data_IF_704344574655
#
_entry.id   IF_704344574655
#
_cell.length_a   1.000
_cell.length_b   1.000
_cell.length_c   1.000
_cell.angle_alpha   90.00
_cell.angle_beta   90.00
_cell.angle_gamma   90.00
#
_symmetry.space_group_name_H-M   'P 1'
#
loop_
_entity.id
_entity.type
_entity.pdbx_description
1 polymer ?
#
# COMPACT_ATOMS: atom_id res chain seq x y z
N UNK A 1 -1.19 -11.36 -16.87
CA UNK A 1 0.32 -12.09 -16.00
C UNK A 1 0.18 -11.66 -14.82
N UNK A 2 0.80 -13.31 -14.21
CA UNK A 2 0.84 -13.47 -12.85
C UNK A 2 1.99 -12.25 -12.21
N UNK A 3 1.87 -11.89 -10.49
CA UNK A 3 2.62 -11.16 -10.28
C UNK A 3 3.86 -12.12 -10.04
N UNK A 4 3.58 -13.80 -9.30
CA UNK A 4 5.00 -14.27 -9.19
C UNK A 4 6.17 -14.49 -10.28
N UNK A 5 5.15 -14.32 -11.88
CA UNK A 5 5.95 -14.50 -13.10
C UNK A 5 6.67 -13.23 -13.41
N UNK A 6 6.40 -12.25 -12.73
CA UNK A 6 7.19 -11.08 -13.03
C UNK A 6 8.30 -10.78 -11.58
N UNK A 7 7.78 -11.30 -10.43
CA UNK A 7 8.80 -11.02 -9.50
C UNK A 7 10.04 -12.43 -8.98
N UNK A 8 9.95 -13.39 -9.96
CA UNK A 8 10.78 -14.69 -9.45
C UNK A 8 10.51 -15.29 -8.61
N UNK A 9 9.63 -14.91 -7.54
CA UNK A 9 9.50 -15.60 -6.46
C UNK A 9 8.32 -16.71 -6.13
N UNK A 10 8.53 -17.10 -5.19
CA UNK A 10 7.81 -18.44 -4.80
C UNK A 10 6.38 -17.86 -4.40
N UNK A 11 5.15 -18.48 -5.27
CA UNK A 11 4.46 -18.37 -5.39
C UNK A 11 3.16 -17.68 -3.70
N UNK A 12 3.62 -18.71 -3.17
CA UNK A 12 3.19 -18.42 -1.39
C UNK A 12 3.72 -17.14 -0.29
N UNK A 13 5.73 -16.59 -1.28
CA UNK A 13 5.83 -15.69 -0.49
C UNK A 13 4.70 -14.19 -0.73
N UNK A 14 4.34 -14.42 -2.00
CA UNK A 14 3.47 -13.24 -2.47
C UNK A 14 1.99 -13.08 -2.07
N UNK A 15 1.58 -14.45 -1.40
CA UNK A 15 0.23 -14.45 -0.87
C UNK A 15 0.43 -13.79 0.56
N UNK A 16 1.54 -14.35 1.44
CA UNK A 16 2.30 -14.00 2.77
C UNK A 16 2.11 -12.33 2.99
N UNK A 17 2.71 -11.70 1.65
CA UNK A 17 3.28 -10.33 1.94
C UNK A 17 1.91 -9.50 1.80
N UNK A 18 1.23 -10.13 0.55
CA UNK A 18 -0.31 -9.29 0.36
C UNK A 18 -1.08 -9.07 1.39
N UNK A 19 -1.32 -10.24 2.15
CA UNK A 19 -1.73 -10.66 3.51
C UNK A 19 -1.67 -9.73 5.11
N UNK A 20 -0.32 -9.59 4.71
CA UNK A 20 0.63 -8.85 5.76
C UNK A 20 0.30 -7.32 5.56
N UNK A 21 0.50 -7.02 4.27
CA UNK A 21 0.27 -5.10 3.83
C UNK A 21 -1.38 -4.97 4.30
N UNK A 22 -2.59 -5.99 3.95
CA UNK A 22 -4.00 -5.92 3.84
C UNK A 22 -4.12 -5.79 5.58
N UNK A 23 -3.14 -6.84 6.40
CA UNK A 23 -3.42 -6.71 7.99
C UNK A 23 -2.67 -5.28 8.38
N UNK A 24 -1.74 -4.71 7.70
CA UNK A 24 -1.32 -3.49 8.63
C UNK A 24 -1.73 -2.41 7.41
N UNK A 25 -3.30 -2.55 7.06
CA UNK A 25 -3.74 -1.07 6.57
C UNK A 25 -2.77 -0.55 5.72
N UNK A 26 -1.81 -1.08 5.06
CA UNK A 26 -0.82 -0.71 4.18
C UNK A 26 -1.72 -0.64 2.94
N UNK A 27 -2.81 -1.57 2.43
CA UNK A 27 -3.12 -1.70 1.13
C UNK A 27 -4.35 -1.80 1.86
N UNK A 28 -5.63 -1.34 0.99
CA UNK A 28 -6.79 -1.51 0.69
C UNK A 28 -7.60 -2.27 -0.08
N UNK A 29 -7.78 -3.85 0.43
CA UNK A 29 -7.80 -5.20 -0.76
C UNK A 29 -8.66 -6.29 0.28
N UNK A 30 -9.16 -7.13 -0.36
CA UNK A 30 -9.59 -8.46 -0.07
C UNK A 30 -8.81 -9.73 -0.39
N UNK A 31 -8.73 -10.52 0.07
CA UNK A 31 -7.67 -11.77 -0.11
C UNK A 31 -8.55 -12.85 -0.46
N UNK A 32 -9.04 -13.52 -1.45
CA UNK A 32 -9.80 -14.81 -1.39
C UNK A 32 -9.21 -15.84 -1.95
N UNK A 33 -8.99 -16.35 -1.05
CA UNK A 33 -8.36 -18.03 -0.51
C UNK A 33 -8.72 -19.02 -1.75
N UNK A 34 -9.90 -19.15 -1.73
CA UNK A 34 -10.78 -20.15 -2.49
C UNK A 34 -10.01 -19.93 -4.25
N UNK A 35 -10.06 -18.63 -4.52
CA UNK A 35 -9.39 -18.27 -6.17
C UNK A 35 -7.93 -18.14 -6.25
N UNK A 36 -7.48 -17.86 -5.22
CA UNK A 36 -6.29 -17.18 -5.26
C UNK A 36 -6.09 -15.66 -5.48
N UNK A 37 -6.96 -14.96 -5.19
CA UNK A 37 -7.64 -14.00 -5.99
C UNK A 37 -6.94 -12.47 -4.93
N UNK A 38 -6.71 -11.34 -5.72
CA UNK A 38 -7.23 -10.31 -4.74
C UNK A 38 -7.59 -9.08 -5.18
N UNK A 39 -9.24 -8.83 -4.59
CA UNK A 39 -9.57 -7.54 -5.14
C UNK A 39 -8.92 -6.40 -4.74
N UNK A 40 -8.74 -5.56 -5.16
CA UNK A 40 -8.19 -4.54 -4.84
C UNK A 40 -8.81 -3.29 -4.51
N UNK A 41 -9.47 -2.17 -3.64
CA UNK A 41 -10.31 -1.13 -3.54
C UNK A 41 -9.42 0.11 -4.13
N UNK A 42 -9.22 0.56 -5.86
CA UNK A 42 -7.88 1.45 -6.07
C UNK A 42 -8.54 2.88 -5.39
N UNK A 43 -9.66 3.00 -4.89
CA UNK A 43 -10.06 4.38 -4.93
C UNK A 43 -9.75 4.67 -2.95
N UNK A 44 -9.69 3.53 -2.43
CA UNK A 44 -9.34 4.13 -0.94
C UNK A 44 -7.91 3.66 -0.64
N UNK A 45 -6.97 3.58 -1.72
CA UNK A 45 -5.89 3.17 -1.55
C UNK A 45 -5.32 4.81 -2.65
N UNK A 46 -6.35 5.15 -3.66
CA UNK A 46 -5.87 7.08 -3.66
C UNK A 46 -5.93 7.84 -2.97
N UNK A 47 -7.06 7.59 -2.34
CA UNK A 47 -7.52 8.35 -1.18
C UNK A 47 -6.13 8.41 -0.04
N UNK A 48 -5.96 7.22 0.50
CA UNK A 48 -4.79 7.47 1.49
C UNK A 48 -3.47 8.09 0.94
N UNK A 49 -2.93 7.76 -0.49
CA UNK A 49 -2.04 8.66 -0.99
C UNK A 49 -2.02 10.22 -1.21
N UNK A 50 -3.18 10.31 -1.19
CA UNK A 50 -3.63 11.96 -1.49
C UNK A 50 -3.68 12.24 0.02
N UNK A 51 -4.08 12.09 0.84
CA UNK A 51 -4.26 12.41 2.70
C UNK A 51 -3.07 12.67 2.93
N UNK A 52 -2.45 11.45 2.53
CA UNK A 52 -0.38 11.47 3.08
C UNK A 52 0.32 12.94 2.42
N UNK A 53 -0.20 13.01 0.98
CA UNK A 53 0.55 14.14 0.76
C UNK A 53 -0.41 15.71 1.23
N UNK A 54 -1.47 15.44 1.61
CA UNK A 54 -1.93 16.63 2.07
C UNK A 54 -1.31 16.83 3.64
N UNK A 55 -0.66 15.98 4.44
CA UNK A 55 -0.17 16.02 5.84
C UNK A 55 1.49 16.32 5.37
N UNK A 56 1.56 16.14 4.29
CA UNK A 56 3.43 16.16 4.48
C UNK A 56 3.40 17.90 4.08
N UNK A 57 2.21 18.31 2.68
CA UNK A 57 2.10 19.40 2.35
C UNK A 57 1.87 20.15 3.78
N UNK A 58 1.08 19.89 4.46
CA UNK A 58 1.20 20.86 5.56
C UNK A 58 2.28 20.98 6.64
N UNK A 59 2.68 19.81 6.76
CA UNK A 59 3.91 19.64 7.17
C UNK A 59 5.13 20.77 6.94
N UNK A 60 5.44 20.94 5.74
CA UNK A 60 6.04 21.74 4.87
C UNK A 60 6.27 23.18 5.13
N UNK A 61 4.49 23.37 5.01
CA UNK A 61 4.38 24.33 5.47
C UNK A 61 4.40 25.30 6.81
N UNK A 62 4.36 24.20 7.70
CA UNK A 62 4.59 24.75 9.57
C UNK A 62 5.83 24.74 9.42
N UNK A 63 6.93 24.31 8.54
CA UNK A 63 8.54 24.19 9.01
C UNK A 63 8.88 23.73 9.86
N UNK A 64 8.06 22.57 10.44
CA UNK A 64 8.21 21.90 11.36
C UNK A 64 9.58 20.91 11.43
N UNK A 65 10.45 21.19 12.30
CA UNK A 65 11.68 20.38 11.77
C UNK A 65 12.97 20.96 11.31
N UNK A 66 12.63 21.70 10.07
CA UNK A 66 13.85 23.00 9.68
C UNK A 66 14.16 23.75 10.18
N UNK A 67 15.48 23.32 10.38
CA UNK A 67 16.42 24.31 11.22
C UNK A 67 16.70 25.72 10.40
N UNK A 68 15.93 26.71 10.44
CA UNK A 68 15.95 28.03 10.06
C UNK A 68 17.42 28.40 9.88
N UNK A 69 18.34 28.40 8.87
CA UNK A 69 19.74 29.25 8.94
C UNK A 69 19.44 30.89 9.19
#
# INVERSE_FOLDING_TARGET
HDIAEKCDAAKGTIIEVIQEMIKNDEIYAEYFRSSNTVAFNQQANIEEIDNLMAIYKKWEEENVGKKVK
#
